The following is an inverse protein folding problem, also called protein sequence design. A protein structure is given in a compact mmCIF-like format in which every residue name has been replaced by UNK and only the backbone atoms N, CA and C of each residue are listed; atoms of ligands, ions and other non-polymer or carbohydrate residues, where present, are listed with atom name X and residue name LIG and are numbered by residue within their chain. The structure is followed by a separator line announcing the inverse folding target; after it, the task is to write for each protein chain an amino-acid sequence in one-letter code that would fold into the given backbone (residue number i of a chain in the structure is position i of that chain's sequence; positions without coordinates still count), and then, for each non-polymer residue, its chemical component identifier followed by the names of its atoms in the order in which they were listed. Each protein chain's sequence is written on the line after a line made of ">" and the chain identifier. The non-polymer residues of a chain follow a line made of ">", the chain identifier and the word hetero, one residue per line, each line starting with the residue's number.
data_IF_245700010768
#
_entry.id   IF_245700010768
#
_cell.length_a   1.000
_cell.length_b   1.000
_cell.length_c   1.000
_cell.angle_alpha   90.00
_cell.angle_beta   90.00
_cell.angle_gamma   90.00
#
_symmetry.space_group_name_H-M   'P 1'
#
loop_
_entity.id
_entity.type
_entity.pdbx_description
1 polymer ?
#
# COMPACT_ATOMS: atom_id res chain seq x y z
N UNK A 1 -4.58 14.93 12.38
CA UNK A 1 -4.54 12.85 11.77
C UNK A 1 -3.04 13.15 11.94
N UNK A 2 -2.37 12.03 12.24
CA UNK A 2 -1.50 11.41 12.27
C UNK A 2 -1.05 10.64 10.93
N UNK A 3 0.10 10.68 10.41
CA UNK A 3 0.49 10.45 8.78
C UNK A 3 0.10 8.45 8.02
N UNK A 4 0.26 8.21 9.46
CA UNK A 4 -0.34 6.69 9.68
C UNK A 4 -1.78 6.50 9.10
N UNK A 5 -2.29 6.91 9.91
CA UNK A 5 -3.89 7.13 10.03
C UNK A 5 -4.42 7.65 8.48
N UNK A 6 -3.83 8.60 7.84
CA UNK A 6 -3.94 9.62 6.28
C UNK A 6 -3.37 8.37 5.61
N UNK A 7 -2.38 7.39 5.59
CA UNK A 7 -2.16 6.49 4.78
C UNK A 7 -3.05 5.26 4.43
N UNK A 8 -3.63 4.84 5.79
CA UNK A 8 -4.39 3.75 6.14
C UNK A 8 -5.73 4.32 5.57
N UNK A 9 -6.53 5.62 5.31
CA UNK A 9 -7.40 5.97 5.22
C UNK A 9 -7.65 5.85 3.24
N UNK A 10 -6.40 6.63 2.74
CA UNK A 10 -5.93 6.81 1.47
C UNK A 10 -6.04 4.88 0.91
N UNK A 11 -5.47 4.21 1.50
CA UNK A 11 -4.82 3.01 1.01
C UNK A 11 -6.52 2.08 1.03
N UNK A 12 -7.23 2.38 1.93
CA UNK A 12 -8.61 1.81 2.08
C UNK A 12 -9.43 2.14 1.14
N UNK A 13 -9.73 3.39 0.87
CA UNK A 13 -10.49 4.26 -0.27
C UNK A 13 -10.17 3.80 -1.42
N UNK A 14 -8.59 3.44 -1.56
CA UNK A 14 -8.38 2.99 -3.16
C UNK A 14 -8.56 1.59 -3.75
N UNK A 15 -8.59 0.65 -2.22
CA UNK A 15 -9.02 -0.54 -2.38
C UNK A 15 -9.86 -1.00 -2.48
N UNK A 16 -11.01 -0.71 -1.94
CA UNK A 16 -12.20 -0.62 -1.40
C UNK A 16 -13.12 -0.27 -3.06
N UNK A 17 -12.83 0.47 -3.85
CA UNK A 17 -13.07 0.51 -5.18
C UNK A 17 -12.95 -0.86 -5.99
N UNK A 18 -11.75 -1.53 -6.07
CA UNK A 18 -11.40 -2.65 -6.63
C UNK A 18 -11.79 -3.88 -6.06
N UNK A 19 -12.42 -4.07 -4.74
CA UNK A 19 -12.71 -4.87 -3.88
C UNK A 19 -13.48 -4.42 -2.98
N UNK A 20 -15.23 -5.37 -3.42
CA UNK A 20 -16.22 -5.67 -2.44
C UNK A 20 -15.60 -6.44 -1.44
N UNK A 21 -15.88 -6.34 -0.39
CA UNK A 21 -15.66 -6.85 1.02
C UNK A 21 -14.32 -6.72 1.59
N UNK A 22 -13.44 -5.55 1.33
CA UNK A 22 -11.89 -5.09 1.75
C UNK A 22 -11.87 -5.61 3.28
N UNK A 23 -11.38 -6.29 3.59
CA UNK A 23 -11.15 -6.62 4.75
C UNK A 23 -9.72 -6.13 5.55
N UNK A 24 -9.68 -5.33 6.85
CA UNK A 24 -8.57 -4.28 7.07
C UNK A 24 -8.31 -5.48 8.52
N UNK A 25 -6.84 -6.03 8.80
CA UNK A 25 -6.40 -6.03 9.92
C UNK A 25 -5.38 -5.63 10.77
N UNK A 26 -5.08 -4.59 11.82
CA UNK A 26 -4.06 -4.50 12.40
C UNK A 26 -3.28 -5.05 13.21
N UNK A 27 -1.98 -5.00 13.49
CA UNK A 27 -1.27 -5.84 13.90
C UNK A 27 0.23 -5.03 14.36
N UNK A 28 0.57 -4.21 15.57
CA UNK A 28 1.45 -3.34 15.91
C UNK A 28 1.41 -2.09 15.12
N UNK A 29 2.54 -2.38 14.32
CA UNK A 29 3.02 -1.00 13.12
C UNK A 29 2.49 -1.32 11.82
N UNK A 30 1.48 -2.21 11.78
CA UNK A 30 1.36 -2.59 10.69
C UNK A 30 -0.43 -2.54 10.35
N UNK A 31 -1.15 -2.39 9.30
CA UNK A 31 -2.40 -2.04 8.73
C UNK A 31 -2.46 -3.24 7.41
N UNK A 32 -2.94 -3.84 7.23
CA UNK A 32 -3.08 -5.13 6.29
C UNK A 32 -4.40 -4.44 5.81
N UNK A 33 -4.60 -4.70 4.19
CA UNK A 33 -5.75 -4.51 3.34
C UNK A 33 -5.41 -5.94 2.91
N UNK A 34 -7.10 -7.11 3.15
CA UNK A 34 -7.22 -8.22 2.54
C UNK A 34 -8.55 -7.90 1.44
N UNK A 35 -8.18 -8.96 0.47
CA UNK A 35 -9.57 -8.86 -0.48
C UNK A 35 -9.66 -10.42 -0.53
N UNK A 36 -10.92 -10.67 -0.08
CA UNK A 36 -11.30 -12.27 -0.53
C UNK A 36 -9.89 -13.90 0.32
N UNK A 37 -9.39 -13.12 1.38
CA UNK A 37 -8.20 -13.28 1.96
C UNK A 37 -6.98 -13.38 1.30
N UNK A 38 -6.59 -12.69 0.21
CA UNK A 38 -5.02 -12.58 -0.56
C UNK A 38 -4.90 -10.83 -0.30
N UNK A 39 -3.86 -10.64 0.24
CA UNK A 39 -3.00 -9.31 0.37
C UNK A 39 -3.15 -8.86 -0.56
N UNK A 40 -3.81 -7.36 -0.65
CA UNK A 40 -3.97 -6.49 -1.63
C UNK A 40 -3.23 -5.23 -1.38
N UNK A 41 -3.02 -4.60 -0.28
CA UNK A 41 -2.38 -3.63 0.52
C UNK A 41 -1.80 -3.93 1.90
N UNK A 42 -0.24 -2.93 2.22
CA UNK A 42 -0.36 -2.65 3.66
C UNK A 42 0.25 -1.20 4.05
N UNK A 43 -0.23 -0.51 4.63
CA UNK A 43 0.57 0.37 5.80
C UNK A 43 1.72 -0.29 6.84
N UNK A 44 2.91 -0.03 6.35
CA UNK A 44 3.57 -0.37 8.13
C UNK A 44 5.02 0.70 8.06
N UNK A 45 4.78 0.93 9.62
CA UNK A 45 5.63 2.20 10.01
C UNK A 45 7.32 1.12 10.44
N UNK A 46 8.20 1.88 9.58
CA UNK A 46 9.24 1.37 10.23
C UNK A 46 10.12 2.49 10.85
N UNK A 47 10.17 1.76 11.82
CA UNK A 47 10.98 2.21 13.01
C UNK A 47 10.40 3.55 13.09
N UNK A 48 11.46 4.74 13.77
CA UNK A 48 10.79 6.31 13.85
C UNK A 48 10.56 7.26 12.73
N UNK A 49 11.22 6.69 11.40
CA UNK A 49 11.03 8.18 10.48
C UNK A 49 10.94 7.88 9.20
N UNK A 50 10.16 6.92 9.26
CA UNK A 50 9.38 6.24 7.86
C UNK A 50 7.91 5.67 7.79
N UNK A 51 7.05 5.86 7.14
CA UNK A 51 5.78 4.52 7.19
C UNK A 51 6.35 4.10 5.34
N UNK A 52 6.06 2.54 5.48
CA UNK A 52 5.69 1.87 3.84
C UNK A 52 4.41 2.04 3.33
N UNK A 53 4.13 2.63 2.76
CA UNK A 53 2.78 2.05 1.59
C UNK A 53 2.87 1.59 0.87
N UNK A 54 1.83 0.41 0.84
CA UNK A 54 2.16 -0.60 -0.60
C UNK A 54 0.72 -1.28 -1.12
N UNK A 55 0.92 -1.37 -2.77
CA UNK A 55 -0.40 -2.40 -3.53
C UNK A 55 0.11 -3.23 -3.85
N UNK A 56 -0.52 -4.09 -3.95
CA UNK A 56 0.17 -5.64 -4.29
C UNK A 56 -1.06 -5.89 -5.34
N UNK A 57 -0.45 -6.61 -6.56
CA UNK A 57 -1.23 -7.33 -7.98
C UNK A 57 -0.09 -8.48 -8.47
N UNK A 58 -1.16 -9.46 -8.92
CA UNK A 58 -0.26 -10.37 -9.82
C UNK A 58 0.41 -9.89 -11.42
N UNK A 59 -0.42 -8.72 -11.61
CA UNK A 59 0.03 -7.88 -12.95
C UNK A 59 0.78 -6.69 -13.11
N UNK A 60 1.92 -6.60 -13.44
CA UNK A 60 2.88 -5.34 -13.37
C UNK A 60 1.66 -4.42 -14.29
N UNK A 61 1.16 -4.64 -15.26
CA UNK A 61 0.46 -3.38 -15.75
C UNK A 61 -1.07 -3.40 -15.10
N UNK A 62 -1.58 -3.64 -13.93
CA UNK A 62 -2.32 -3.40 -13.37
C UNK A 62 -3.20 -2.33 -13.42
N UNK A 63 -3.85 -1.49 -13.34
CA UNK A 63 -4.43 -0.21 -13.20
C UNK A 63 -3.87 0.62 -11.52
N UNK A 64 -4.37 -0.35 -10.62
CA UNK A 64 -3.65 -0.24 -9.16
C UNK A 64 -2.68 0.47 -8.52
N UNK A 65 -1.97 0.00 -9.69
CA UNK A 65 -0.03 0.59 -9.05
C UNK A 65 -0.07 2.18 -9.63
N UNK A 66 -0.32 2.29 -10.82
CA UNK A 66 -0.41 3.83 -11.37
C UNK A 66 -1.35 4.97 -10.56
N UNK A 67 -2.65 4.35 -10.73
CA UNK A 67 -3.62 5.25 -9.23
C UNK A 67 -3.07 5.37 -7.61
N UNK A 68 -2.34 4.31 -7.62
CA UNK A 68 -2.02 4.13 -6.42
C UNK A 68 -0.64 5.20 -6.03
N UNK A 69 0.08 5.44 -6.85
CA UNK A 69 1.16 5.91 -7.11
C UNK A 69 1.21 7.50 -7.27
N UNK A 70 0.11 7.89 -8.34
CA UNK A 70 -0.54 9.14 -7.72
C UNK A 70 -1.31 9.43 -6.95
N UNK A 71 -2.05 8.87 -5.93
CA UNK A 71 -2.95 9.38 -4.99
C UNK A 71 -2.23 9.56 -3.89
N UNK A 72 -1.02 8.89 -3.80
CA UNK A 72 0.13 8.69 -2.54
C UNK A 72 0.85 10.26 -3.16
N UNK A 73 1.45 10.78 -3.93
CA UNK A 73 2.43 11.50 -4.22
C UNK A 73 1.45 13.00 -4.02
N UNK A 74 0.00 13.32 -4.89
CA UNK A 74 -0.84 14.39 -4.43
C UNK A 74 -0.96 14.44 -2.62
N UNK A 75 -1.10 13.36 -1.80
CA UNK A 75 -1.42 13.35 -0.46
C UNK A 75 0.08 13.45 0.35
N UNK A 76 0.77 12.95 -0.02
CA UNK A 76 2.67 13.17 0.82
C UNK A 76 3.55 13.74 0.22
N UNK A 77 2.88 14.86 -0.77
CA UNK A 77 3.68 15.85 -1.66
C UNK A 77 4.86 16.15 -0.98
N UNK A 78 6.27 16.44 -1.18
CA UNK A 78 7.54 16.65 -0.92
C UNK A 78 8.05 15.98 0.82
N UNK A 79 6.84 14.82 0.64
CA UNK A 79 7.33 13.79 2.13
C UNK A 79 7.86 12.33 1.19
N UNK A 80 7.90 11.98 0.36
CA UNK A 80 8.16 10.76 -0.25
C UNK A 80 9.60 10.84 -0.57
N UNK A 81 10.09 9.47 0.45
CA UNK A 81 11.81 9.71 0.47
C UNK A 81 11.94 8.49 -0.77
N UNK A 82 11.18 7.30 -0.87
CA UNK A 82 11.65 6.76 -2.22
C UNK A 82 10.11 5.97 -2.96
N UNK A 83 10.09 5.61 -3.72
CA UNK A 83 9.17 4.83 -4.64
C UNK A 83 9.44 3.66 -5.33
N UNK A 84 8.61 2.90 -6.14
CA UNK A 84 9.02 1.63 -6.60
C UNK A 84 8.15 0.84 -7.01
N UNK A 85 8.39 -0.22 -8.10
CA UNK A 85 7.66 -1.27 -8.43
C UNK A 85 8.53 -2.51 -8.36
N UNK A 86 8.31 -3.58 -7.45
CA UNK A 86 9.13 -4.52 -7.54
C UNK A 86 8.38 -5.74 -7.77
N UNK A 87 9.13 -6.84 -8.83
CA UNK A 87 8.82 -8.24 -8.49
C UNK A 87 9.44 -9.07 -7.33
N UNK A 88 8.04 -9.89 -6.95
CA UNK A 88 8.47 -10.39 -5.79
C UNK A 88 7.85 -12.05 -5.87
N UNK A 89 8.76 -13.12 -5.56
CA UNK A 89 8.37 -14.46 -5.85
C UNK A 89 8.05 -15.36 -5.11
N UNK A 90 7.12 -15.68 -4.84
CA UNK A 90 6.84 -16.43 -3.36
C UNK A 90 6.97 -17.93 -3.93
N UNK A 91 6.67 -18.58 -3.07
CA UNK A 91 7.03 -20.24 -3.17
C UNK A 91 6.00 -20.61 -4.31
N UNK A 92 4.55 -20.19 -4.23
CA UNK A 92 3.54 -20.05 -4.20
C UNK A 92 3.23 -19.62 -5.86
N UNK A 93 3.11 -18.35 -5.79
CA UNK A 93 3.43 -17.31 -6.94
C UNK A 93 3.82 -16.20 -7.04
N UNK A 94 4.07 -15.94 -7.94
CA UNK A 94 4.93 -13.85 -8.64
C UNK A 94 4.27 -13.21 -7.96
N UNK A 95 4.05 -12.35 -7.45
CA UNK A 95 3.03 -10.58 -7.43
C UNK A 95 4.00 -9.55 -7.57
N UNK A 96 3.59 -8.98 -7.92
CA UNK A 96 4.28 -7.19 -8.04
C UNK A 96 3.51 -6.54 -6.93
N UNK A 97 4.65 -6.02 -6.12
CA UNK A 97 4.70 -4.85 -5.26
C UNK A 97 4.28 -3.71 -6.00
N UNK A 98 3.54 -2.65 -5.74
CA UNK A 98 4.31 -1.19 -5.63
C UNK A 98 4.12 -0.16 -4.79
N UNK A 99 5.65 -0.03 -4.04
CA UNK A 99 5.58 1.16 -2.63
C UNK A 99 5.89 2.33 -2.60
N UNK A 100 5.47 3.15 -1.49
CA UNK A 100 6.10 4.40 -1.62
C UNK A 100 6.39 4.34 -0.15
N UNK A 101 7.76 4.79 0.14
CA UNK A 101 8.03 5.21 1.54
C UNK A 101 8.11 6.65 1.67
N UNK A 102 6.97 7.30 2.85
CA UNK A 102 7.32 8.33 3.35
C UNK A 102 7.57 8.49 4.84
N UNK A 103 7.97 10.10 4.83
CA UNK A 103 8.61 10.75 6.40
C UNK A 103 7.72 10.46 6.97
N UNK A 104 8.15 10.02 8.25
CA UNK A 104 7.15 10.30 9.60
C UNK A 104 7.26 11.61 10.13
#
# INVERSE_FOLDING_TARGET
>A
MNKRERAKELLGELLEKACQGLEQEEKDSKSLFFCRGELVGSVVQLGEDRLAVSVYSQKIDDPIHKEFLNRVKETFEGQILEHGTKLSSGVEQNFYYTYVHVKL
#
